data_IF_157923180120
#
_entry.id   IF_157923180120
#
_cell.length_a   1.000
_cell.length_b   1.000
_cell.length_c   1.000
_cell.angle_alpha   90.00
_cell.angle_beta   90.00
_cell.angle_gamma   90.00
#
_symmetry.space_group_name_H-M   'P 1'
#
loop_
_entity.id
_entity.type
_entity.pdbx_description
1 polymer ?
#
# COMPACT_ATOMS: atom_id res chain seq x y z
N UNK A 1 22.61 7.00 -23.84
CA UNK A 1 23.49 6.43 -22.71
C UNK A 1 23.17 5.34 -22.22
N UNK A 2 23.51 4.12 -22.33
CA UNK A 2 23.07 3.37 -21.65
C UNK A 2 23.05 3.86 -19.83
N UNK A 3 22.20 3.38 -19.32
CA UNK A 3 22.31 3.94 -17.87
C UNK A 3 21.94 3.11 -17.06
N UNK A 4 23.01 2.73 -16.25
CA UNK A 4 22.77 1.58 -15.35
C UNK A 4 22.88 1.73 -13.86
N UNK A 5 22.01 1.11 -12.90
CA UNK A 5 22.21 1.27 -11.32
C UNK A 5 23.29 1.92 -10.65
N UNK A 6 24.08 1.68 -10.79
CA UNK A 6 25.95 2.02 -10.49
C UNK A 6 25.62 3.82 -10.60
N UNK A 7 25.18 4.43 -11.72
CA UNK A 7 25.06 6.00 -12.15
C UNK A 7 23.81 6.86 -10.92
N UNK A 8 23.14 5.91 -10.63
CA UNK A 8 22.34 6.45 -9.47
C UNK A 8 22.38 6.44 -7.58
N UNK A 9 22.47 7.59 -6.92
CA UNK A 9 22.85 7.41 -5.39
C UNK A 9 22.00 6.96 -4.61
N UNK A 10 22.44 6.15 -3.77
CA UNK A 10 21.36 5.31 -2.39
C UNK A 10 20.25 4.69 -3.24
N UNK A 11 19.23 5.53 -2.52
CA UNK A 11 17.62 4.55 -2.65
C UNK A 11 17.51 4.47 -4.21
N UNK A 12 17.75 5.67 -4.78
CA UNK A 12 17.25 6.23 -6.35
C UNK A 12 18.08 4.71 -7.20
N UNK A 13 19.05 4.01 -6.93
CA UNK A 13 19.78 3.31 -7.24
C UNK A 13 18.66 1.90 -7.13
N UNK A 14 17.81 1.56 -6.54
CA UNK A 14 16.87 0.61 -6.00
C UNK A 14 15.98 1.06 -7.12
N UNK A 15 15.52 2.19 -6.52
CA UNK A 15 14.25 2.76 -7.77
C UNK A 15 14.32 2.28 -9.02
N UNK A 16 15.37 2.98 -9.45
CA UNK A 16 15.64 2.49 -10.89
C UNK A 16 15.79 1.03 -10.85
N UNK A 17 16.49 0.07 -10.48
CA UNK A 17 16.56 -1.14 -9.96
C UNK A 17 15.02 -1.84 -10.91
N UNK A 18 14.04 -1.46 -9.76
CA UNK A 18 12.84 -1.87 -10.16
C UNK A 18 11.73 -1.27 -10.67
N UNK A 19 11.59 -0.37 -10.62
CA UNK A 19 10.56 1.06 -11.42
C UNK A 19 10.81 1.83 -12.38
N UNK A 20 12.49 1.39 -12.83
CA UNK A 20 13.18 2.32 -13.90
C UNK A 20 13.44 3.60 -13.96
N UNK A 21 13.97 4.49 -15.03
CA UNK A 21 14.85 5.78 -14.60
C UNK A 21 13.61 7.26 -14.63
N UNK A 22 12.63 6.87 -15.39
CA UNK A 22 11.38 7.59 -15.60
C UNK A 22 11.26 7.87 -14.10
N UNK A 23 10.92 7.18 -13.90
CA UNK A 23 9.59 7.40 -12.04
C UNK A 23 11.13 7.44 -11.27
N UNK A 24 12.19 6.99 -11.47
CA UNK A 24 13.18 7.50 -10.66
C UNK A 24 13.64 9.17 -10.31
N UNK A 25 13.67 9.36 -11.88
CA UNK A 25 13.76 11.28 -11.75
C UNK A 25 12.75 11.87 -11.39
N UNK A 26 11.12 11.12 -11.98
CA UNK A 26 10.38 12.01 -11.13
C UNK A 26 10.12 12.10 -9.46
N UNK A 27 10.79 11.34 -9.06
CA UNK A 27 10.68 10.89 -7.59
C UNK A 27 11.31 12.00 -7.09
N UNK A 28 12.78 11.95 -7.80
CA UNK A 28 13.99 13.05 -7.07
C UNK A 28 13.41 14.43 -7.23
N UNK A 29 12.88 14.44 -8.30
CA UNK A 29 12.10 16.29 -8.89
C UNK A 29 11.13 16.69 -7.86
N UNK A 30 10.67 15.88 -7.51
CA UNK A 30 9.27 16.52 -6.54
C UNK A 30 9.52 16.08 -4.62
N UNK A 31 10.60 15.06 -4.62
CA UNK A 31 11.04 15.15 -3.31
C UNK A 31 12.29 14.87 -2.79
N UNK A 32 13.07 15.67 -3.70
CA UNK A 32 14.78 15.78 -3.42
C UNK A 32 14.92 16.35 -2.11
N UNK A 33 16.10 15.86 -1.23
CA UNK A 33 16.44 16.72 -0.06
C UNK A 33 15.20 16.73 1.24
N UNK A 34 14.17 16.26 0.91
CA UNK A 34 13.33 15.44 2.07
C UNK A 34 13.84 14.09 2.63
N UNK A 35 13.74 13.93 4.08
CA UNK A 35 13.70 12.42 4.54
C UNK A 35 12.22 12.14 4.66
N UNK A 36 12.07 10.52 4.25
CA UNK A 36 11.11 9.92 4.65
C UNK A 36 11.24 8.81 4.96
N UNK A 37 10.39 8.21 6.00
CA UNK A 37 10.02 6.85 6.94
C UNK A 37 9.07 6.22 6.25
N UNK A 38 9.56 5.22 5.18
CA UNK A 38 8.70 4.32 4.35
C UNK A 38 7.54 3.81 5.48
N UNK A 39 5.94 4.39 5.59
CA UNK A 39 5.41 3.03 6.14
C UNK A 39 5.38 1.79 6.01
N UNK A 40 5.11 1.43 6.62
CA UNK A 40 4.87 -0.79 6.78
C UNK A 40 3.45 -0.61 6.01
N UNK A 41 2.36 0.33 6.47
CA UNK A 41 1.03 0.21 5.97
C UNK A 41 0.92 0.81 4.93
N UNK A 42 0.51 0.48 3.45
CA UNK A 42 0.61 0.86 2.25
C UNK A 42 -0.75 2.25 2.10
N UNK A 43 -1.96 1.52 2.34
CA UNK A 43 -3.21 2.07 2.52
C UNK A 43 -3.73 2.78 3.30
N UNK A 44 -4.58 3.74 3.32
CA UNK A 44 -4.87 4.64 4.79
C UNK A 44 -6.27 3.84 5.27
N UNK A 45 -6.64 4.35 6.63
CA UNK A 45 -7.40 3.62 7.12
C UNK A 45 -9.14 3.64 6.53
N UNK A 46 -8.96 4.68 5.73
CA UNK A 46 -10.32 5.20 5.03
C UNK A 46 -10.43 4.11 3.56
N UNK A 47 -9.46 4.15 3.07
CA UNK A 47 -9.35 2.80 2.22
C UNK A 47 -9.43 1.76 2.49
N UNK A 48 -9.44 1.31 3.65
CA UNK A 48 -9.60 -0.15 4.00
C UNK A 48 -10.87 -0.27 4.55
N UNK A 49 -11.87 0.75 4.99
CA UNK A 49 -13.03 1.06 4.96
C UNK A 49 -13.79 0.91 3.40
N UNK A 50 -13.19 1.70 2.52
CA UNK A 50 -14.10 1.36 1.64
C UNK A 50 -13.89 0.10 1.06
N UNK A 51 -12.94 -0.30 1.01
CA UNK A 51 -12.62 -1.85 0.45
C UNK A 51 -13.25 -2.61 1.15
N UNK A 52 -13.24 -2.73 2.54
CA UNK A 52 -14.30 -3.55 3.35
C UNK A 52 -15.91 -3.41 3.07
N UNK A 53 -16.74 -2.40 2.86
CA UNK A 53 -17.76 -2.19 2.24
C UNK A 53 -17.83 -2.69 0.49
N UNK A 54 -17.32 -3.07 0.09
CA UNK A 54 -17.25 -3.25 -1.66
C UNK A 54 -17.29 -4.79 -1.63
N UNK A 55 -15.99 -5.53 -0.65
CA UNK A 55 -15.36 -6.80 -1.06
C UNK A 55 -15.83 -7.37 0.12
N UNK A 56 -15.90 -7.04 1.56
CA UNK A 56 -16.45 -8.11 2.50
C UNK A 56 -17.49 -9.03 2.30
N UNK A 57 -17.23 -10.31 2.89
CA UNK A 57 -18.39 -10.94 2.48
C UNK A 57 -18.96 -11.86 3.97
N UNK A 58 -18.56 -10.91 4.86
CA UNK A 58 -19.05 -12.05 6.27
C UNK A 58 -18.20 -12.91 7.06
N UNK A 59 -17.60 -13.40 6.08
CA UNK A 59 -16.51 -14.42 6.64
C UNK A 59 -14.94 -14.26 5.93
N UNK A 60 -14.34 -13.40 5.24
CA UNK A 60 -13.10 -12.90 4.22
C UNK A 60 -12.77 -11.85 5.06
N UNK A 61 -12.53 -11.91 6.00
CA UNK A 61 -11.95 -10.53 7.35
C UNK A 61 -10.52 -10.84 7.14
N UNK A 62 -9.69 -12.13 7.36
CA UNK A 62 -8.54 -12.61 7.37
C UNK A 62 -8.03 -12.62 6.60
N UNK A 63 -8.93 -13.26 4.89
CA UNK A 63 -8.24 -12.54 3.46
C UNK A 63 -7.65 -11.14 3.44
N UNK A 64 -8.64 -10.38 3.79
CA UNK A 64 -8.67 -8.70 3.43
C UNK A 64 -7.55 -8.35 4.18
N UNK A 65 -7.36 -8.81 5.52
CA UNK A 65 -6.34 -8.47 6.36
C UNK A 65 -5.47 -8.97 5.64
N UNK A 66 -4.88 -9.72 5.70
CA UNK A 66 -3.50 -10.59 4.43
C UNK A 66 -2.99 -9.84 3.03
N UNK A 67 -4.36 -9.42 2.20
CA UNK A 67 -4.06 -8.82 1.53
C UNK A 67 -3.60 -7.06 1.55
N UNK A 68 -4.49 -6.50 2.34
CA UNK A 68 -4.16 -5.23 2.84
C UNK A 68 -2.89 -5.38 3.89
N UNK A 69 -1.94 -5.57 3.86
CA UNK A 69 -1.20 -6.01 4.95
C UNK A 69 -1.44 -4.98 6.51
N UNK A 70 -2.72 -5.58 6.87
CA UNK A 70 -2.90 -5.56 8.41
C UNK A 70 -3.36 -6.60 9.15
N UNK A 71 -3.26 -6.02 10.18
CA UNK A 71 -3.78 -7.77 11.55
C UNK A 71 -5.30 -7.86 11.32
N UNK A 72 -5.64 -9.42 11.01
CA UNK A 72 -7.12 -9.42 11.20
C UNK A 72 -8.21 -8.77 12.60
N UNK A 73 -7.59 -8.88 13.56
CA UNK A 73 -7.93 -7.91 14.56
C UNK A 73 -8.41 -6.12 14.14
N UNK A 74 -7.65 -5.44 13.66
CA UNK A 74 -7.60 -4.44 13.51
C UNK A 74 -8.77 -4.44 12.11
N UNK A 75 -8.65 -4.98 11.83
CA UNK A 75 -9.50 -5.18 10.51
C UNK A 75 -10.99 -5.48 11.10
N UNK A 76 -11.72 -6.66 11.55
CA UNK A 76 -12.33 -6.80 12.65
C UNK A 76 -12.90 -5.96 13.50
N UNK A 77 -12.20 -4.99 14.02
CA UNK A 77 -12.54 -3.87 14.56
C UNK A 77 -13.00 -2.87 13.46
N UNK A 78 -12.94 -2.49 12.74
CA UNK A 78 -12.88 -1.56 11.61
C UNK A 78 -14.27 -1.92 10.98
N UNK A 79 -14.57 -3.49 10.78
CA UNK A 79 -15.89 -4.00 10.30
C UNK A 79 -16.75 -4.07 11.69
N UNK A 80 -16.72 -3.87 12.82
CA UNK A 80 -17.42 -3.49 13.52
C UNK A 80 -17.84 -2.14 14.53
N UNK A 81 -17.09 -1.32 14.14
CA UNK A 81 -16.86 -0.29 14.38
C UNK A 81 -17.73 0.58 13.19
N UNK A 82 -17.77 0.32 12.18
CA UNK A 82 -18.40 0.86 10.71
C UNK A 82 -19.52 0.10 10.54
N UNK A 83 -20.06 -1.06 11.34
CA UNK A 83 -21.16 -1.92 10.91
C UNK A 83 -21.45 -2.51 9.85
N UNK A 84 -20.16 -3.06 9.13
CA UNK A 84 -19.99 -3.69 7.80
C UNK A 84 -20.93 -4.86 7.89
N UNK A 85 -22.10 -4.63 6.63
CA UNK A 85 -22.34 -6.19 6.35
C UNK A 85 -22.22 -6.72 5.72
N UNK A 86 -21.88 -8.16 6.10
CA UNK A 86 -21.15 -8.87 4.76
C UNK A 86 -22.99 -9.38 3.71
N UNK A 87 -22.64 -9.50 2.49
CA UNK A 87 -23.34 -9.96 1.64
C UNK A 87 -23.16 -11.24 1.12
N UNK A 88 -23.79 -12.53 1.91
CA UNK A 88 -23.28 -13.10 1.14
C UNK A 88 -23.78 -13.36 0.23
N UNK A 89 -23.10 -13.67 -0.82
CA UNK A 89 -23.23 -13.65 -2.37
C UNK A 89 -23.38 -14.85 -2.74
N UNK A 90 -24.81 -15.57 -2.27
CA UNK A 90 -24.81 -17.03 -2.75
C UNK A 90 -24.54 -17.39 -4.57
#
# INVERSE_FOLDING_TARGET
>A
MDIRKEDFNGVYATIFEHIGENVTREIHSVFGGQQFNFPKKLYSKEYVIRYLKENYNGRNVRNIAKELNYSERWVQSLVNQNKIKGEVKR
#
